data_IF_025512140558
#
_entry.id   IF_025512140558
#
_cell.length_a   1.000
_cell.length_b   1.000
_cell.length_c   1.000
_cell.angle_alpha   90.00
_cell.angle_beta   90.00
_cell.angle_gamma   90.00
#
_symmetry.space_group_name_H-M   'P 1'
#
loop_
_entity.id
_entity.type
_entity.pdbx_description
1 polymer ?
#
# COMPACT_ATOMS: atom_id res chain seq x y z
N UNK A 1 -0.46 -26.28 -9.63
CA UNK A 1 -0.17 -24.81 -8.65
C UNK A 1 -0.38 -23.79 -9.22
N UNK A 2 -1.43 -23.59 -10.14
CA UNK A 2 -1.26 -22.17 -10.49
C UNK A 2 -2.86 -21.60 -10.21
N UNK A 3 -3.50 -22.45 -10.46
CA UNK A 3 -4.95 -21.85 -10.08
C UNK A 3 -5.26 -21.57 -9.03
N UNK A 4 -4.50 -21.94 -7.70
CA UNK A 4 -4.85 -21.56 -6.55
C UNK A 4 -4.26 -19.58 -6.48
N UNK A 5 -3.54 -19.58 -6.92
CA UNK A 5 -2.81 -18.49 -6.82
C UNK A 5 -4.00 -17.13 -7.65
N UNK A 6 -4.39 -17.59 -8.71
CA UNK A 6 -5.32 -16.61 -9.72
C UNK A 6 -6.60 -16.67 -9.14
N UNK A 7 -7.31 -18.10 -8.10
CA UNK A 7 -8.20 -17.54 -7.46
C UNK A 7 -7.78 -16.65 -6.28
N UNK A 8 -6.60 -16.34 -5.65
CA UNK A 8 -6.48 -15.86 -4.30
C UNK A 8 -6.03 -13.88 -5.09
N UNK A 9 -5.72 -13.99 -5.94
CA UNK A 9 -5.71 -12.63 -6.49
C UNK A 9 -7.21 -12.29 -7.17
N UNK A 10 -8.04 -12.82 -7.71
CA UNK A 10 -9.21 -12.49 -7.98
C UNK A 10 -10.27 -12.25 -6.44
N UNK A 11 -10.01 -12.75 -5.50
CA UNK A 11 -10.77 -12.64 -4.13
C UNK A 11 -10.05 -11.46 -3.49
N UNK A 12 -8.63 -11.07 -3.68
CA UNK A 12 -8.12 -10.16 -3.09
C UNK A 12 -8.58 -8.88 -3.73
N UNK A 13 -8.60 -9.27 -5.24
CA UNK A 13 -9.36 -7.76 -5.96
C UNK A 13 -10.65 -7.84 -6.06
N UNK A 14 -11.65 -8.26 -6.02
CA UNK A 14 -13.11 -8.36 -5.38
C UNK A 14 -13.10 -8.00 -3.88
N UNK A 15 -12.47 -8.70 -2.78
CA UNK A 15 -12.73 -7.94 -1.24
C UNK A 15 -11.96 -5.94 -1.55
N UNK A 16 -10.82 -5.77 -2.56
CA UNK A 16 -10.39 -4.57 -2.40
C UNK A 16 -10.68 -3.53 -2.87
N UNK A 17 -11.98 -3.79 -4.10
CA UNK A 17 -12.38 -3.22 -4.85
C UNK A 17 -13.22 -2.20 -4.13
N UNK A 18 -13.94 -2.19 -3.01
CA UNK A 18 -14.70 -1.49 -2.11
C UNK A 18 -13.65 -0.30 -1.42
N UNK A 19 -12.49 -1.33 -0.62
CA UNK A 19 -11.92 -0.31 0.29
C UNK A 19 -10.98 1.30 -0.75
N UNK A 20 -11.64 1.74 0.37
CA UNK A 20 -10.65 3.45 -0.33
C UNK A 20 -10.39 4.02 0.75
N UNK A 21 -9.03 4.67 0.69
CA UNK A 21 -8.06 4.94 1.83
C UNK A 21 -7.79 6.45 1.34
N UNK A 22 -8.19 7.33 2.50
CA UNK A 22 -7.82 8.71 2.63
C UNK A 22 -7.26 8.85 2.63
N UNK A 23 -5.76 9.79 2.37
CA UNK A 23 -4.91 10.24 2.77
C UNK A 23 -4.14 11.69 2.05
N UNK A 24 -4.51 12.64 3.19
CA UNK A 24 -4.26 14.61 2.75
C UNK A 24 -5.46 14.51 1.72
N UNK A 25 -6.74 14.01 2.49
CA UNK A 25 -7.99 14.29 1.44
C UNK A 25 -8.21 14.11 0.35
N UNK A 26 -7.19 12.94 -0.45
CA UNK A 26 -7.45 12.17 -1.35
C UNK A 26 -7.59 10.89 -1.19
N UNK A 27 -8.57 10.42 -2.17
CA UNK A 27 -8.98 8.75 -1.78
C UNK A 27 -8.10 8.24 -2.99
N UNK A 28 -7.30 6.86 -2.10
CA UNK A 28 -6.69 6.01 -2.82
C UNK A 28 -7.23 4.75 -2.63
N UNK A 29 -6.65 3.91 -3.86
CA UNK A 29 -7.10 2.69 -3.70
C UNK A 29 -6.17 1.17 -3.70
N UNK A 30 -6.37 0.77 -2.73
CA UNK A 30 -5.52 0.01 -1.94
C UNK A 30 -4.66 -1.09 -3.49
N UNK A 31 -3.61 -1.26 -3.54
CA UNK A 31 -3.28 -2.55 -4.52
C UNK A 31 -2.01 -3.69 -4.31
N UNK A 32 -1.94 -4.50 -4.94
CA UNK A 32 -0.64 -5.50 -4.47
C UNK A 32 0.32 -4.65 -4.39
N UNK A 33 1.41 -4.82 -3.18
CA UNK A 33 2.64 -4.48 -3.25
C UNK A 33 3.94 -5.09 -4.02
N UNK A 34 4.34 -5.29 -5.20
CA UNK A 34 5.07 -6.10 -5.51
C UNK A 34 6.45 -5.01 -5.26
N UNK A 35 6.17 -4.49 -5.06
CA UNK A 35 7.59 -3.18 -5.40
C UNK A 35 7.42 -2.08 -4.12
N UNK A 36 8.40 -1.44 -4.19
CA UNK A 36 7.80 -0.04 -3.06
C UNK A 36 9.28 0.86 -3.19
N UNK A 37 9.41 1.98 -3.47
CA UNK A 37 9.97 3.21 -4.19
C UNK A 37 10.07 4.56 -2.81
N UNK A 38 10.85 4.95 -3.25
CA UNK A 38 10.80 6.09 -1.96
C UNK A 38 9.56 6.83 -2.89
N UNK A 39 8.97 8.05 -1.97
CA UNK A 39 7.94 8.78 -1.88
C UNK A 39 6.41 8.08 -2.35
N UNK A 40 6.50 6.52 -2.66
CA UNK A 40 5.08 6.04 -2.54
C UNK A 40 4.42 6.39 -1.50
N UNK A 41 3.19 6.40 -1.87
CA UNK A 41 2.06 6.51 -0.48
C UNK A 41 1.76 4.96 -0.55
N UNK A 42 2.05 4.20 0.97
CA UNK A 42 1.84 3.15 0.93
C UNK A 42 0.79 3.26 2.50
N UNK A 43 -0.07 1.79 2.51
CA UNK A 43 -0.80 1.71 3.91
C UNK A 43 0.07 0.13 4.27
N UNK A 44 0.64 0.35 5.28
CA UNK A 44 1.31 -0.68 5.71
C UNK A 44 0.88 -0.96 7.37
N UNK A 45 0.70 -2.34 7.66
CA UNK A 45 -0.22 -2.10 8.71
C UNK A 45 -1.35 -1.52 9.33
N UNK A 46 -1.48 -0.49 10.12
CA UNK A 46 -2.55 0.68 10.41
C UNK A 46 -2.05 1.68 9.88
N UNK A 47 -0.90 2.32 9.40
CA UNK A 47 -0.43 3.09 9.04
C UNK A 47 -0.24 4.12 7.61
N UNK A 48 -0.72 4.89 7.27
CA UNK A 48 -0.57 5.66 6.03
C UNK A 48 0.32 6.23 5.82
N UNK A 49 0.84 6.44 5.00
CA UNK A 49 1.79 7.82 4.55
C UNK A 49 2.78 7.62 3.34
N UNK A 50 3.80 8.50 3.02
CA UNK A 50 5.00 7.84 2.22
C UNK A 50 5.76 7.26 2.50
N UNK A 51 6.45 6.77 1.79
CA UNK A 51 7.93 6.46 2.10
C UNK A 51 9.10 6.84 2.04
N UNK A 52 9.91 7.12 3.19
CA UNK A 52 10.78 8.31 3.35
C UNK A 52 12.38 7.83 3.14
N UNK A 53 12.14 6.11 3.75
CA UNK A 53 13.48 5.59 3.94
C UNK A 53 13.16 4.08 3.45
N UNK A 54 13.87 3.48 3.17
CA UNK A 54 13.96 1.52 2.26
C UNK A 54 15.40 1.39 2.93
N UNK A 55 15.81 0.72 4.31
CA UNK A 55 16.55 0.26 4.69
C UNK A 55 17.03 -0.96 4.10
N UNK A 56 18.28 -2.09 4.92
CA UNK A 56 18.07 -3.36 4.98
C UNK A 56 17.14 -4.41 5.63
N UNK A 57 16.86 -3.63 7.08
CA UNK A 57 15.69 -4.56 7.75
C UNK A 57 14.53 -3.77 8.09
N UNK A 58 13.94 -2.09 7.81
CA UNK A 58 13.05 -1.60 8.14
C UNK A 58 12.95 -0.79 7.01
N UNK A 59 11.95 0.15 6.73
CA UNK A 59 11.20 0.61 6.39
C UNK A 59 10.48 1.91 6.85
N UNK A 60 10.96 2.96 6.60
CA UNK A 60 10.03 4.25 7.42
C UNK A 60 9.51 4.68 6.23
N UNK A 61 8.14 5.09 7.24
CA UNK A 61 6.68 5.91 6.41
C UNK A 61 6.62 7.05 7.09
N UNK A 62 6.28 8.15 6.41
CA UNK A 62 5.69 9.63 7.15
C UNK A 62 4.52 9.86 6.77
N UNK A 63 3.92 9.80 7.74
CA UNK A 63 2.26 9.85 8.07
C UNK A 63 1.93 11.81 7.49
N UNK A 64 0.63 11.25 6.95
CA UNK A 64 -0.03 12.66 7.29
C UNK A 64 0.36 13.78 7.81
N UNK A 65 0.26 13.58 9.51
CA UNK A 65 0.69 14.38 10.62
C UNK A 65 2.40 14.80 10.77
N UNK A 66 3.12 13.91 9.47
CA UNK A 66 4.15 14.07 9.49
C UNK A 66 5.00 13.09 10.65
N UNK A 67 4.38 12.46 11.07
CA UNK A 67 5.33 11.28 11.90
C UNK A 67 5.94 10.60 11.34
N UNK A 68 6.83 10.29 11.64
CA UNK A 68 7.52 8.86 11.15
C UNK A 68 7.64 7.96 11.82
N UNK A 69 7.72 7.02 11.32
CA UNK A 69 6.68 5.63 11.61
C UNK A 69 8.22 4.49 10.98
N UNK A 70 8.77 3.94 12.08
CA UNK A 70 9.84 2.69 11.75
C UNK A 70 9.62 1.87 11.77
N UNK A 71 9.53 0.71 10.58
CA UNK A 71 8.33 -0.63 10.65
C UNK A 71 9.57 -1.28 10.18
N UNK A 72 9.85 -2.90 11.23
CA UNK A 72 10.71 -3.33 10.96
C UNK A 72 10.25 -4.70 9.99
N UNK A 73 10.53 -5.36 8.52
CA UNK A 73 9.84 -6.36 7.74
C UNK A 73 9.71 -7.29 8.35
N UNK A 74 9.75 -7.84 9.79
CA UNK A 74 9.47 -8.69 9.93
C UNK A 74 7.88 -8.50 11.00
N UNK A 75 7.84 -7.62 11.15
CA UNK A 75 6.49 -7.18 11.78
C UNK A 75 5.49 -6.23 11.14
N UNK A 76 5.57 -6.47 9.60
CA UNK A 76 4.90 -6.60 8.36
C UNK A 76 3.90 -7.34 8.35
N UNK A 77 2.78 -7.07 8.56
CA UNK A 77 1.77 -8.37 8.44
C UNK A 77 0.81 -8.33 6.96
N UNK A 78 0.46 -6.77 6.55
CA UNK A 78 -0.12 -6.09 5.35
C UNK A 78 1.04 -4.79 4.98
N UNK A 79 0.75 -5.01 3.65
CA UNK A 79 1.35 -3.77 2.85
C UNK A 79 0.44 -3.90 1.52
N UNK A 80 0.11 -2.65 1.14
CA UNK A 80 -0.25 -2.28 0.00
C UNK A 80 0.42 -0.59 -0.39
N UNK A 81 0.39 -0.85 -2.26
CA UNK A 81 0.52 0.29 -2.59
C UNK A 81 -0.87 0.90 -2.90
N UNK A 82 -0.87 2.48 -2.41
CA UNK A 82 -1.90 3.47 -2.32
C UNK A 82 -2.03 3.86 -3.66
N UNK A 83 -2.63 3.92 -4.71
CA UNK A 83 -2.97 4.65 -5.97
C UNK A 83 -4.09 5.57 -5.89
N UNK A 84 -4.28 6.35 -6.99
CA UNK A 84 -5.61 7.45 -7.37
C UNK A 84 -6.05 6.29 -8.97
N UNK A 85 -7.03 6.12 -8.65
CA UNK A 85 -7.96 5.94 -9.72
C UNK A 85 -8.35 6.85 -10.57
N UNK A 86 -7.67 7.46 -11.67
CA UNK A 86 -8.06 8.63 -12.52
C UNK A 86 -9.65 7.44 -13.19
N UNK A 87 -10.70 8.26 -13.16
CA UNK A 87 -12.00 7.47 -14.21
C UNK A 87 -11.56 6.87 -15.30
N UNK A 88 -9.75 6.58 -16.10
CA UNK A 88 -9.73 5.00 -17.22
C UNK A 88 -9.05 4.07 -16.46
N UNK A 89 -8.80 3.79 -15.24
CA UNK A 89 -8.22 2.41 -14.55
C UNK A 89 -6.99 2.58 -14.75
N UNK A 90 -6.43 3.59 -15.15
CA UNK A 90 -4.69 3.15 -15.08
C UNK A 90 -4.12 4.18 -14.44
N UNK A 91 -3.49 3.55 -13.22
CA UNK A 91 -2.68 4.59 -12.21
C UNK A 91 -1.26 5.23 -13.27
N UNK A 92 -0.89 6.32 -12.34
CA UNK A 92 -0.10 7.29 -12.79
C UNK A 92 1.02 6.78 -12.01
#
# INVERSE_FOLDING_TARGET
>A
MKVDQELSDKFLKEAMKNTVVVYEGKEYIPRSLESVYLEDIVSINSYVGYVDFIGYTEIVIVTEKGENKYIQYSEIKEAFLLRIENGMGNPI
#
